data_IF_582876318742
#
_entry.id   IF_582876318742
#
_cell.length_a   1.000
_cell.length_b   1.000
_cell.length_c   1.000
_cell.angle_alpha   90.00
_cell.angle_beta   90.00
_cell.angle_gamma   90.00
#
_symmetry.space_group_name_H-M   'P 1'
#
loop_
_entity.id
_entity.type
_entity.pdbx_description
1 polymer ?
#
# COMPACT_ATOMS: atom_id res chain seq x y z
N UNK A 1 4.11 -12.10 4.52
CA UNK A 1 5.14 -11.03 5.89
C UNK A 1 3.19 -10.06 6.65
N UNK A 2 3.74 -11.06 7.88
CA UNK A 2 2.43 -9.68 8.41
C UNK A 2 3.03 -8.24 8.67
N UNK A 3 1.95 -7.43 9.35
CA UNK A 3 2.48 -5.96 9.53
C UNK A 3 3.67 -5.85 10.28
N UNK A 4 4.15 -6.74 11.38
CA UNK A 4 5.18 -6.51 12.19
C UNK A 4 6.22 -6.48 11.71
N UNK A 5 6.49 -7.54 10.88
CA UNK A 5 7.46 -7.83 9.39
C UNK A 5 7.61 -6.48 8.95
N UNK A 6 6.36 -5.86 8.35
CA UNK A 6 6.55 -4.93 7.33
C UNK A 6 7.08 -3.46 8.17
N UNK A 7 6.48 -3.09 9.18
CA UNK A 7 6.67 -2.28 10.10
C UNK A 7 8.59 -2.47 10.45
N UNK A 8 9.50 -3.02 10.39
CA UNK A 8 10.55 -3.43 10.49
C UNK A 8 11.20 -2.75 8.90
N UNK A 9 10.49 -2.87 7.67
CA UNK A 9 10.93 -2.65 6.35
C UNK A 9 10.90 -1.18 5.93
N UNK A 10 9.21 -1.01 6.32
CA UNK A 10 9.13 0.26 5.56
C UNK A 10 8.91 1.67 7.33
N UNK A 11 9.01 2.62 6.86
CA UNK A 11 8.77 3.56 8.23
C UNK A 11 7.25 4.04 8.61
N UNK A 12 6.71 3.66 7.82
CA UNK A 12 5.45 4.11 7.98
C UNK A 12 4.45 3.51 9.26
N UNK A 13 4.06 4.26 9.90
CA UNK A 13 2.78 3.68 11.07
C UNK A 13 1.51 4.33 10.80
N UNK A 14 0.70 3.80 11.87
CA UNK A 14 -0.68 3.98 12.39
C UNK A 14 -0.76 5.75 12.14
N UNK A 15 -1.99 6.39 11.45
CA UNK A 15 -2.64 5.85 10.55
C UNK A 15 -2.78 5.56 9.26
N UNK A 16 -0.98 5.59 9.00
CA UNK A 16 -0.54 5.58 7.65
C UNK A 16 -0.19 4.67 7.01
N UNK A 17 -0.08 3.57 7.43
CA UNK A 17 0.40 2.37 6.82
C UNK A 17 -0.91 1.45 6.77
N UNK A 18 -0.44 1.37 5.54
CA UNK A 18 -1.68 1.09 4.34
C UNK A 18 -1.62 -0.63 4.00
N UNK A 19 -0.34 -1.19 4.09
CA UNK A 19 0.03 -2.36 3.69
C UNK A 19 -0.49 -3.84 4.80
N UNK A 20 -1.26 -4.82 4.84
CA UNK A 20 -1.47 -5.34 5.88
C UNK A 20 -1.24 -6.70 6.07
N UNK A 21 -0.57 -7.07 4.60
CA UNK A 21 0.36 -8.05 4.64
C UNK A 21 0.84 -7.79 2.98
N UNK A 22 1.97 -9.13 3.19
CA UNK A 22 2.63 -9.66 1.70
C UNK A 22 2.88 -11.24 1.78
N UNK A 23 1.80 -11.07 0.52
CA UNK A 23 1.50 -12.95 0.11
C UNK A 23 2.52 -13.08 -0.67
N UNK A 24 2.79 -12.42 -1.18
CA UNK A 24 4.02 -13.07 -2.44
C UNK A 24 5.11 -11.75 -2.93
N UNK A 25 6.50 -12.26 -2.18
CA UNK A 25 7.57 -11.42 -2.77
C UNK A 25 8.68 -12.05 -3.14
N UNK A 26 9.49 -11.74 -4.65
CA UNK A 26 10.67 -11.79 -5.10
C UNK A 26 11.78 -10.41 -5.13
N UNK A 27 12.95 -10.84 -6.09
CA UNK A 27 13.53 -9.72 -6.28
C UNK A 27 12.64 -8.49 -6.42
N UNK A 28 12.02 -8.85 -7.67
CA UNK A 28 11.44 -7.33 -8.46
C UNK A 28 10.05 -7.34 -8.38
N UNK A 29 9.31 -8.35 -7.96
CA UNK A 29 7.84 -8.89 -7.91
C UNK A 29 7.01 -8.79 -6.57
N UNK A 30 6.11 -8.18 -6.13
CA UNK A 30 5.35 -7.84 -4.57
C UNK A 30 4.03 -8.14 -4.87
N UNK A 31 3.21 -8.81 -4.17
CA UNK A 31 2.12 -9.31 -3.90
C UNK A 31 1.23 -9.06 -2.73
N UNK A 32 0.57 -8.13 -2.36
CA UNK A 32 0.46 -7.98 -0.60
C UNK A 32 -1.54 -7.38 -0.61
N UNK A 33 -1.83 -7.42 0.45
CA UNK A 33 -3.24 -6.92 0.34
C UNK A 33 -3.35 -5.84 1.40
N UNK A 34 -4.37 -4.99 1.19
CA UNK A 34 -5.10 -3.78 2.11
C UNK A 34 -6.31 -4.33 2.11
N UNK A 35 -6.65 -4.99 3.82
CA UNK A 35 -8.18 -5.04 4.05
C UNK A 35 -8.92 -3.82 4.18
N UNK A 36 -9.97 -3.34 3.97
CA UNK A 36 -10.67 -2.00 3.55
C UNK A 36 -11.91 -2.05 5.09
N UNK A 37 -11.34 -2.13 5.96
CA UNK A 37 -11.84 -1.65 6.82
C UNK A 37 -12.88 -1.00 7.42
N UNK A 38 -14.18 -1.05 7.84
CA UNK A 38 -15.12 -0.25 8.33
C UNK A 38 -14.62 1.01 8.95
N UNK A 39 -13.64 0.83 10.21
CA UNK A 39 -13.69 2.07 10.75
C UNK A 39 -12.42 2.46 10.57
N UNK A 40 -11.65 2.56 9.26
CA UNK A 40 -10.47 3.18 9.31
C UNK A 40 -10.82 5.01 9.01
N UNK A 41 -10.00 5.41 9.40
CA UNK A 41 -10.17 6.98 10.12
C UNK A 41 -10.68 7.86 8.65
N UNK A 42 -10.33 7.18 7.27
CA UNK A 42 -10.76 8.20 6.30
C UNK A 42 -12.06 8.01 5.70
N UNK A 43 -12.67 7.28 6.48
CA UNK A 43 -14.21 7.19 6.43
C UNK A 43 -15.23 7.91 6.81
N UNK A 44 -15.02 8.53 7.81
CA UNK A 44 -15.42 9.82 8.79
C UNK A 44 -15.78 10.99 7.68
N UNK A 45 -14.66 11.15 7.24
CA UNK A 45 -14.48 12.22 5.81
C UNK A 45 -15.09 11.83 4.47
N UNK A 46 -14.85 10.92 3.86
CA UNK A 46 -14.70 10.20 2.67
C UNK A 46 -16.01 9.12 2.23
N UNK A 47 -17.18 9.51 2.09
CA UNK A 47 -18.08 10.54 2.51
C UNK A 47 -18.87 10.12 4.00
N UNK A 48 -19.31 11.09 4.73
CA UNK A 48 -20.77 10.97 5.16
C UNK A 48 -21.87 9.87 4.71
N UNK A 49 -22.26 9.10 4.84
CA UNK A 49 -23.32 8.30 4.18
C UNK A 49 -22.74 7.59 3.07
N UNK A 50 -21.64 7.98 2.62
CA UNK A 50 -21.31 7.03 1.47
C UNK A 50 -19.73 6.92 1.80
N UNK A 51 -19.26 5.79 2.66
CA UNK A 51 -17.86 5.83 2.73
C UNK A 51 -17.52 5.01 1.41
N UNK A 52 -16.42 5.71 0.93
CA UNK A 52 -15.50 5.37 -0.05
C UNK A 52 -13.72 5.81 0.18
N UNK A 53 -12.85 4.58 -0.17
CA UNK A 53 -11.91 4.54 0.28
C UNK A 53 -10.85 5.66 -1.10
N UNK A 54 -10.08 6.71 -0.39
CA UNK A 54 -9.70 7.94 -1.43
C UNK A 54 -9.03 6.82 -2.59
N UNK A 55 -8.94 7.28 -3.70
CA UNK A 55 -8.03 6.63 -4.92
C UNK A 55 -6.93 7.28 -4.42
N UNK A 56 -6.48 8.08 -4.29
CA UNK A 56 -4.89 8.65 -3.57
C UNK A 56 -4.35 7.67 -2.71
N UNK A 57 -5.31 6.70 -1.57
CA UNK A 57 -4.85 6.03 -0.79
C UNK A 57 -4.39 4.58 -1.15
N UNK A 58 -5.66 4.11 -2.25
CA UNK A 58 -4.95 3.25 -3.28
C UNK A 58 -3.10 3.18 -3.68
N UNK A 59 -3.33 4.64 -4.18
CA UNK A 59 -2.12 4.13 -5.24
C UNK A 59 -0.63 4.50 -3.68
N UNK A 60 -1.01 5.17 -2.78
CA UNK A 60 -0.55 4.95 -1.12
C UNK A 60 -0.14 3.55 -0.88
N UNK A 61 -1.00 2.94 -1.06
CA UNK A 61 -0.70 1.14 -0.54
C UNK A 61 -0.13 0.65 -1.51
N UNK A 62 -0.21 0.86 -2.93
CA UNK A 62 1.07 0.34 -4.02
C UNK A 62 2.00 0.82 -3.82
N UNK A 63 2.67 2.16 -3.48
CA UNK A 63 3.31 2.73 -3.80
C UNK A 63 4.42 2.21 -2.09
N UNK A 64 3.74 1.65 -0.70
CA UNK A 64 4.09 1.23 0.13
C UNK A 64 4.53 -0.49 -0.42
N UNK A 65 3.64 -1.00 -0.56
CA UNK A 65 4.22 -2.06 -1.17
C UNK A 65 5.21 -2.37 -2.29
N UNK A 66 5.52 -1.43 -3.02
CA UNK A 66 7.20 -1.48 -3.90
C UNK A 66 8.02 -1.14 -2.90
N UNK A 67 7.84 -0.09 -1.46
CA UNK A 67 8.84 0.50 -1.35
C UNK A 67 9.13 -1.46 0.07
N UNK A 68 8.45 -1.80 -0.19
CA UNK A 68 8.64 -3.15 1.07
C UNK A 68 9.62 -3.68 0.05
N UNK A 69 9.01 -3.85 -1.15
CA UNK A 69 10.10 -4.91 -2.36
C UNK A 69 11.43 -3.81 -2.05
N UNK A 70 11.70 -2.74 -2.28
CA UNK A 70 13.19 -2.32 -2.60
C UNK A 70 13.60 -2.25 -1.50
N UNK A 71 12.94 -2.28 0.01
CA UNK A 71 13.57 -1.70 1.03
C UNK A 71 14.43 -2.45 1.84
N UNK A 72 13.96 -4.24 1.35
CA UNK A 72 14.01 -5.40 1.42
C UNK A 72 15.75 -5.87 0.87
N UNK A 73 15.86 -5.27 -0.16
CA UNK A 73 17.30 -5.41 -0.78
C UNK A 73 18.59 -4.52 0.16
N UNK A 74 19.36 -5.40 0.66
CA UNK A 74 20.32 -5.01 1.33
C UNK A 74 20.87 -3.71 0.82
N UNK A 75 21.60 -3.19 -0.29
CA UNK A 75 21.70 -2.07 -0.83
C UNK A 75 20.78 -0.75 -0.34
N UNK A 76 19.69 -1.15 0.05
CA UNK A 76 18.67 -0.14 0.59
C UNK A 76 17.87 0.01 1.56
N UNK A 77 18.45 -0.80 2.54
CA UNK A 77 17.99 -1.26 3.89
C UNK A 77 18.14 -0.17 4.88
N UNK A 78 16.86 0.72 5.35
CA UNK A 78 17.11 1.24 6.84
C UNK A 78 17.18 2.75 6.14
N UNK A 79 17.28 2.75 4.36
CA UNK A 79 16.60 3.98 3.43
C UNK A 79 15.36 4.29 3.89
N UNK A 80 14.49 5.81 3.58
CA UNK A 80 13.39 6.19 3.13
C UNK A 80 12.97 6.19 1.53
N UNK A 81 12.03 5.57 1.27
CA UNK A 81 11.68 5.74 0.14
C UNK A 81 10.57 7.39 -0.28
N UNK A 82 10.79 7.95 -1.67
CA UNK A 82 10.21 8.30 -2.25
C UNK A 82 9.33 8.53 -3.14
N UNK A 83 8.64 9.10 -3.13
CA UNK A 83 7.74 9.17 -4.50
C UNK A 83 7.65 9.79 -5.67
N UNK A 84 8.13 9.72 -6.54
CA UNK A 84 8.98 10.77 -7.55
C UNK A 84 7.83 11.17 -8.48
N UNK A 85 7.06 10.00 -9.20
CA UNK A 85 5.95 10.19 -10.16
C UNK A 85 5.36 9.08 -10.06
N UNK A 86 4.15 10.12 -10.66
CA UNK A 86 2.60 8.45 -11.10
C UNK A 86 2.03 9.48 -12.35
N UNK A 87 2.01 7.70 -12.86
CA UNK A 87 1.64 7.85 -14.82
C UNK A 87 0.44 7.22 -15.01
N UNK A 88 -0.50 7.75 -15.62
CA UNK A 88 -1.34 6.64 -16.16
C UNK A 88 -2.40 5.83 -15.30
N UNK A 89 -2.73 6.35 -13.97
CA UNK A 89 -3.63 5.54 -13.01
C UNK A 89 -4.79 5.87 -13.19
N UNK A 90 -5.45 4.94 -13.32
CA UNK A 90 -6.84 4.93 -13.68
C UNK A 90 -8.32 4.27 -12.30
N UNK A 91 -9.05 4.83 -11.80
CA UNK A 91 -9.99 4.02 -10.78
C UNK A 91 -10.88 3.40 -11.71
N UNK A 92 -11.24 2.12 -11.61
CA UNK A 92 -12.59 1.42 -12.79
C UNK A 92 -13.58 1.08 -11.90
N UNK A 93 -13.51 1.57 -10.49
CA UNK A 93 -14.70 0.95 -8.93
C UNK A 93 -14.52 1.61 -7.88
N UNK A 94 -15.24 1.69 -6.99
CA UNK A 94 -15.13 2.18 -5.70
C UNK A 94 -14.85 0.77 -5.15
N UNK A 95 -13.99 1.41 -3.95
CA UNK A 95 -13.52 0.62 -3.09
C UNK A 95 -14.09 1.01 -1.42
N UNK A 96 -14.92 0.11 -1.69
CA UNK A 96 -15.70 0.37 0.12
C UNK A 96 -15.20 -0.51 1.37
N UNK A 97 -16.17 -0.72 2.50
CA UNK A 97 -15.85 -1.37 3.51
C UNK A 97 -15.97 -2.73 3.67
N UNK A 98 -15.16 -3.71 3.58
CA UNK A 98 -15.32 -4.98 3.26
C UNK A 98 -15.15 -5.51 2.38
N UNK A 99 -14.10 -4.74 1.32
CA UNK A 99 -13.56 -4.98 0.03
C UNK A 99 -12.12 -5.44 0.61
N UNK A 100 -11.02 -6.08 -0.42
CA UNK A 100 -10.14 -6.68 -0.19
C UNK A 100 -9.22 -6.25 -1.11
N UNK A 101 -8.36 -5.50 -1.45
CA UNK A 101 -7.25 -4.95 -2.35
C UNK A 101 -6.40 -6.15 -1.98
N UNK A 102 -6.24 -7.02 -3.73
CA UNK A 102 -4.41 -6.95 -3.66
C UNK A 102 -3.94 -6.50 -4.88
N UNK A 103 -2.69 -5.80 -4.26
CA UNK A 103 -2.24 -5.27 -5.04
C UNK A 103 -1.02 -5.76 -5.19
N UNK A 104 -0.86 -5.72 -6.79
CA UNK A 104 0.27 -6.06 -7.12
C UNK A 104 1.08 -5.39 -7.84
N UNK A 105 2.72 -5.57 -7.56
CA UNK A 105 3.77 -4.71 -8.23
C UNK A 105 4.85 -5.08 -9.16
N UNK A 106 5.04 -4.60 -10.02
CA UNK A 106 6.42 -5.41 -10.72
C UNK A 106 7.81 -3.78 -10.66
N UNK A 107 8.33 -4.25 -10.54
CA UNK A 107 9.85 -2.94 -10.46
C UNK A 107 10.38 -3.65 -11.61
N UNK A 108 10.11 -2.53 -13.21
CA UNK A 108 10.97 -2.35 -14.01
C UNK A 108 12.35 -1.97 -14.00
N UNK A 109 12.64 -1.37 -13.68
CA UNK A 109 13.77 -0.09 -13.61
C UNK A 109 14.27 0.01 -11.99
N UNK A 110 15.07 -0.03 -11.45
CA UNK A 110 16.45 0.44 -10.73
C UNK A 110 16.76 1.29 -10.94
#
# INVERSE_FOLDING_TARGET
MNQTDIKEIIPHREPFLLVDEVLEMNEDEVVARKYVRADEYYFQGHFPGEPIMPGVLIVEALAQAGAICVLSKEAFRGRTAYFGRINNVRFRRKVVPGDVLDLTLKITNI
#
